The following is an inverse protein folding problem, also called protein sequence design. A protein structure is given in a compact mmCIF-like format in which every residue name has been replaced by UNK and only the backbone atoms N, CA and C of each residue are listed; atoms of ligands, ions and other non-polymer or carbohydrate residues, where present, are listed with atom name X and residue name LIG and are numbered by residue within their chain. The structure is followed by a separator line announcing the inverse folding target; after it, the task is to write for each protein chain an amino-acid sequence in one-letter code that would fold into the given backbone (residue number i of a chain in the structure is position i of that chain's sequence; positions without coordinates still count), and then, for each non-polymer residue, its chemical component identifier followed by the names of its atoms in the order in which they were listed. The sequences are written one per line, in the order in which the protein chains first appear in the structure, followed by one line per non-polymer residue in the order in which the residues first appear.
data_IF_690403226771
#
_entry.id   IF_690403226771
#
_cell.length_a   1.000
_cell.length_b   1.000
_cell.length_c   1.000
_cell.angle_alpha   90.00
_cell.angle_beta   90.00
_cell.angle_gamma   90.00
#
_symmetry.space_group_name_H-M   'P 1'
#
loop_
_entity.id
_entity.type
_entity.pdbx_description
1 polymer ?
#
# COMPACT_ATOMS: atom_id res chain seq x y z
N UNK A 1 1.79 6.79 -18.44
CA UNK A 1 2.68 7.78 -17.17
C UNK A 1 4.43 7.15 -16.73
N UNK A 2 4.24 5.89 -17.61
CA UNK A 2 5.79 5.99 -18.03
C UNK A 2 6.60 5.43 -16.24
N UNK A 3 5.59 5.61 -14.63
CA UNK A 3 6.40 5.29 -13.80
C UNK A 3 6.77 4.07 -13.75
N UNK A 4 7.89 3.56 -13.02
CA UNK A 4 7.97 2.43 -12.47
C UNK A 4 8.16 2.13 -11.04
N UNK A 5 8.05 0.86 -10.89
CA UNK A 5 7.81 0.41 -9.57
C UNK A 5 8.97 -0.94 -9.29
N UNK A 6 9.46 -0.74 -7.80
CA UNK A 6 10.10 -1.69 -7.63
C UNK A 6 9.82 -2.45 -5.89
N UNK A 7 9.95 -4.22 -6.11
CA UNK A 7 9.64 -4.53 -4.87
C UNK A 7 10.53 -5.59 -4.14
N UNK A 8 10.86 -6.00 -2.94
CA UNK A 8 11.97 -6.75 -2.72
C UNK A 8 10.64 -7.38 -0.97
N UNK A 9 10.90 -8.07 -1.15
CA UNK A 9 10.20 -9.21 -0.05
C UNK A 9 11.23 -10.50 0.21
N UNK A 10 11.79 -10.10 1.40
CA UNK A 10 13.07 -10.94 2.08
C UNK A 10 12.24 -11.67 3.32
N UNK A 11 11.77 -12.58 3.27
CA UNK A 11 11.64 -13.58 4.55
C UNK A 11 12.61 -13.96 5.33
N UNK A 12 13.69 -14.08 4.92
CA UNK A 12 14.99 -14.78 5.71
C UNK A 12 15.77 -13.39 6.68
N UNK A 13 15.34 -12.25 6.55
CA UNK A 13 16.29 -11.38 7.14
C UNK A 13 15.93 -11.24 8.55
N UNK A 14 17.60 -10.79 9.31
CA UNK A 14 17.58 -10.96 10.90
C UNK A 14 16.66 -10.02 11.60
N UNK A 15 16.53 -10.25 12.49
CA UNK A 15 15.59 -9.12 12.78
C UNK A 15 16.07 -8.06 13.26
N UNK A 16 17.06 -7.50 13.45
CA UNK A 16 17.62 -6.11 13.07
C UNK A 16 17.76 -5.44 11.84
N UNK A 17 17.45 -6.19 10.80
CA UNK A 17 17.30 -5.94 9.32
C UNK A 17 15.76 -5.91 8.68
N UNK A 18 14.71 -6.26 10.00
CA UNK A 18 13.38 -6.23 9.38
C UNK A 18 13.49 -4.47 9.17
N UNK A 19 12.44 -4.39 7.77
CA UNK A 19 12.12 -3.49 7.61
C UNK A 19 10.73 -3.59 6.72
N UNK A 20 9.73 -2.23 7.09
CA UNK A 20 8.56 -2.39 5.99
C UNK A 20 8.27 -1.14 5.35
N UNK A 21 9.11 -0.66 4.32
CA UNK A 21 9.09 0.53 3.66
C UNK A 21 8.36 0.74 2.17
N UNK A 22 7.75 1.82 2.11
CA UNK A 22 6.96 2.17 1.11
C UNK A 22 7.62 3.39 0.62
N UNK A 23 8.29 3.84 -0.30
CA UNK A 23 9.01 4.64 -1.04
C UNK A 23 8.11 5.69 -1.83
N UNK A 24 7.63 6.65 -2.26
CA UNK A 24 7.02 7.24 -3.34
C UNK A 24 8.06 8.31 -3.76
N UNK A 25 8.86 8.27 -5.03
CA UNK A 25 9.92 9.94 -5.75
C UNK A 25 8.53 10.04 -6.63
N UNK A 26 8.58 11.59 -6.27
CA UNK A 26 8.21 12.17 -7.34
C UNK A 26 9.15 13.73 -7.84
N UNK A 27 8.67 14.44 -8.37
CA UNK A 27 9.40 16.07 -9.46
C UNK A 27 9.86 16.76 -8.43
N UNK A 28 9.70 16.64 -7.28
CA UNK A 28 8.96 17.87 -5.65
C UNK A 28 10.05 17.24 -4.61
N UNK A 29 10.59 16.03 -4.56
CA UNK A 29 11.32 14.92 -3.23
C UNK A 29 10.27 13.66 -3.31
N UNK A 30 10.14 13.27 -1.88
CA UNK A 30 9.85 11.74 -2.00
C UNK A 30 8.68 12.10 -0.47
N UNK A 31 7.99 10.79 -0.45
CA UNK A 31 6.99 10.26 0.06
C UNK A 31 7.70 8.52 1.04
N UNK A 32 7.93 8.59 2.06
CA UNK A 32 8.29 7.20 3.13
C UNK A 32 7.21 6.73 4.17
N UNK A 33 7.26 5.58 4.26
CA UNK A 33 6.08 4.95 5.22
C UNK A 33 5.76 3.51 5.42
N UNK A 34 5.35 2.72 6.01
CA UNK A 34 5.53 2.12 6.35
C UNK A 34 4.07 1.09 6.11
N UNK A 35 3.52 0.12 5.95
CA UNK A 35 2.47 -0.65 5.43
C UNK A 35 1.67 -0.81 6.87
N UNK A 36 2.54 -1.56 8.16
CA UNK A 36 2.30 -1.81 9.24
C UNK A 36 2.67 -1.23 10.32
N UNK A 37 3.01 -0.04 9.87
CA UNK A 37 3.33 0.81 11.07
C UNK A 37 2.93 1.78 11.97
N UNK A 38 2.76 2.29 12.47
CA UNK A 38 2.25 3.26 13.58
C UNK A 38 1.22 4.31 13.45
N UNK A 39 1.01 4.59 11.99
CA UNK A 39 0.50 5.62 11.11
C UNK A 39 1.69 6.75 10.93
N UNK A 40 2.66 6.73 10.78
CA UNK A 40 3.74 7.81 10.66
C UNK A 40 3.98 7.70 9.15
N UNK A 41 4.41 8.49 9.05
CA UNK A 41 4.85 8.90 7.58
C UNK A 41 6.26 10.27 7.36
N UNK A 42 6.92 9.99 6.75
CA UNK A 42 8.20 10.96 6.30
C UNK A 42 8.51 12.00 4.47
N UNK A 43 8.31 13.15 4.98
CA UNK A 43 7.70 14.16 3.75
C UNK A 43 9.16 14.57 3.59
N UNK A 44 10.26 14.44 2.20
CA UNK A 44 11.31 15.22 2.11
C UNK A 44 10.91 15.86 0.95
N UNK A 45 10.79 17.55 1.06
CA UNK A 45 11.09 18.16 -0.34
C UNK A 45 12.32 18.45 -0.22
N UNK A 46 12.78 18.75 -2.30
CA UNK A 46 13.77 19.46 -2.40
C UNK A 46 14.08 21.21 -1.67
N UNK A 47 15.09 21.20 -1.31
CA UNK A 47 15.68 22.44 -0.10
C UNK A 47 14.81 22.44 1.00
N UNK A 48 14.27 21.73 1.37
CA UNK A 48 14.13 21.81 2.68
C UNK A 48 14.25 20.46 3.85
N UNK A 49 13.92 20.66 5.12
CA UNK A 49 14.42 19.98 6.23
C UNK A 49 13.13 18.81 5.87
N UNK A 50 13.48 17.46 6.25
CA UNK A 50 12.47 16.14 6.37
C UNK A 50 11.32 16.60 7.41
N UNK A 51 9.99 16.48 6.99
CA UNK A 51 8.92 16.64 7.84
C UNK A 51 8.25 15.20 8.31
N UNK A 52 8.47 14.67 9.57
CA UNK A 52 7.24 13.76 9.84
C UNK A 52 6.26 14.06 10.58
N UNK A 53 5.20 12.81 10.06
CA UNK A 53 4.17 12.92 10.49
C UNK A 53 3.02 11.86 11.34
N UNK A 54 2.11 11.94 12.24
CA UNK A 54 1.54 11.01 12.67
C UNK A 54 0.42 11.06 12.68
N UNK A 55 -0.39 10.09 12.67
CA UNK A 55 -2.29 10.13 13.01
C UNK A 55 -2.04 8.83 13.59
N UNK A 56 -3.63 9.24 14.79
CA UNK A 56 -4.13 8.00 15.79
C UNK A 56 -4.23 6.80 14.15
N UNK A 57 -4.27 5.75 14.37
CA UNK A 57 -4.42 4.95 13.48
C UNK A 57 -5.87 4.09 13.91
N UNK A 58 -7.07 4.16 13.13
CA UNK A 58 -8.15 3.58 14.24
C UNK A 58 -8.37 2.22 14.77
N UNK A 59 -8.94 2.00 15.63
CA UNK A 59 -9.20 1.03 16.40
C UNK A 59 -9.31 -0.33 15.93
N UNK A 60 -10.01 -0.38 14.11
CA UNK A 60 -10.14 -1.66 13.49
C UNK A 60 -9.79 -0.82 12.15
N UNK A 61 -8.98 -1.06 11.36
CA UNK A 61 -8.41 -0.37 10.67
C UNK A 61 -9.17 -0.72 9.18
N UNK A 62 -9.15 -2.02 9.02
CA UNK A 62 -10.66 -2.77 7.66
C UNK A 62 -11.76 -2.39 8.21
N UNK A 63 -12.80 -2.21 9.20
CA UNK A 63 -13.57 -1.93 9.45
C UNK A 63 -14.37 -1.23 8.09
N UNK A 64 -13.88 0.18 7.64
CA UNK A 64 -14.84 0.85 6.93
C UNK A 64 -14.67 -0.01 4.95
N UNK A 65 -13.56 -0.81 4.97
CA UNK A 65 -13.55 -1.71 3.68
C UNK A 65 -14.88 -2.96 4.22
N UNK A 66 -14.75 -3.41 4.86
CA UNK A 66 -15.89 -4.24 5.46
C UNK A 66 -17.06 -3.60 5.33
N UNK A 67 -16.96 -2.45 5.49
CA UNK A 67 -18.61 -1.61 5.60
C UNK A 67 -19.48 -1.89 4.06
N UNK A 68 -18.33 -1.11 3.07
CA UNK A 68 -18.15 -0.44 1.73
C UNK A 68 -18.71 -1.71 1.21
N UNK A 69 -18.11 -3.23 1.14
CA UNK A 69 -17.77 -4.33 0.63
C UNK A 69 -19.69 -5.31 1.55
N UNK A 70 -19.82 -4.97 2.76
CA UNK A 70 -21.11 -5.51 3.23
C UNK A 70 -22.73 -4.73 2.68
N UNK A 71 -22.32 -3.49 2.91
CA UNK A 71 -23.40 -2.45 1.64
C UNK A 71 -23.56 -2.40 0.43
N UNK A 72 -22.22 -3.25 -0.34
CA UNK A 72 -23.00 -3.36 -1.63
C UNK A 72 -23.28 -4.21 -2.38
N UNK A 73 -23.05 -5.44 -0.87
CA UNK A 73 -23.53 -7.07 -0.93
C UNK A 73 -25.12 -6.69 -1.07
N UNK A 74 -25.71 -5.76 -0.04
CA UNK A 74 -26.58 -5.33 0.11
C UNK A 74 -27.51 -4.64 -0.65
N UNK A 75 -26.88 -3.95 -1.58
CA UNK A 75 -27.54 -2.58 -2.90
C UNK A 75 -27.51 -2.02 -1.49
N UNK A 76 -26.68 -1.17 -1.14
CA UNK A 76 -27.06 -0.01 -0.22
C UNK A 76 -26.44 1.12 -0.93
N UNK A 77 -25.09 0.84 -1.29
CA UNK A 77 -23.95 1.29 -2.25
C UNK A 77 -22.62 0.96 -3.00
N UNK A 78 -22.49 1.10 -4.01
CA UNK A 78 -21.37 0.86 -4.95
C UNK A 78 -19.50 0.88 -4.36
N UNK A 79 -19.39 -0.48 -3.36
CA UNK A 79 -18.14 -1.10 -3.13
C UNK A 79 -17.15 -0.28 -3.93
N UNK A 80 -16.30 0.83 -4.00
CA UNK A 80 -15.30 1.19 -5.03
C UNK A 80 -14.20 0.62 -5.78
N UNK A 81 -14.67 -0.51 -5.11
CA UNK A 81 -13.30 -2.11 -5.31
C UNK A 81 -13.93 -2.80 -6.01
N UNK A 82 -14.63 -3.54 -7.03
CA UNK A 82 -14.86 -4.96 -7.18
C UNK A 82 -14.14 -6.14 -7.18
N UNK A 83 -14.59 -7.10 -7.17
CA UNK A 83 -13.96 -8.32 -7.45
C UNK A 83 -12.72 -8.24 -9.09
N UNK A 84 -13.48 -7.85 -10.13
CA UNK A 84 -13.03 -7.26 -11.39
C UNK A 84 -11.78 -6.38 -11.03
N UNK A 85 -12.21 -5.36 -10.17
CA UNK A 85 -10.77 -4.32 -10.26
C UNK A 85 -9.70 -5.29 -8.93
N UNK A 86 -9.92 -6.05 -8.05
CA UNK A 86 -8.90 -7.13 -7.71
C UNK A 86 -8.37 -7.59 -8.49
N UNK A 87 -8.96 -8.79 -9.45
CA UNK A 87 -8.25 -9.55 -10.07
C UNK A 87 -7.50 -9.31 -10.68
N UNK A 88 -7.05 -7.62 -11.51
CA UNK A 88 -6.38 -7.12 -12.08
C UNK A 88 -5.00 -6.84 -11.01
N UNK A 89 -4.81 -6.70 -9.66
CA UNK A 89 -3.51 -7.10 -8.61
C UNK A 89 -3.25 -8.57 -9.13
N UNK A 90 -4.33 -9.51 -8.86
CA UNK A 90 -3.29 -10.61 -9.25
C UNK A 90 -2.90 -11.09 -10.06
N UNK A 91 -3.50 -10.62 -11.46
CA UNK A 91 -2.68 -10.84 -12.66
C UNK A 91 -1.05 -10.47 -12.63
N UNK A 92 -0.67 -9.21 -11.97
CA UNK A 92 0.18 -8.75 -11.85
C UNK A 92 1.26 -9.71 -10.78
N UNK A 93 0.61 -10.04 -9.54
CA UNK A 93 1.39 -10.61 -8.83
C UNK A 93 1.87 -12.10 -9.07
N UNK A 94 1.18 -12.76 -9.89
CA UNK A 94 1.12 -13.97 -11.02
C UNK A 94 2.19 -13.72 -12.09
N UNK A 95 2.48 -12.84 -12.70
CA UNK A 95 3.34 -12.36 -13.34
C UNK A 95 4.75 -12.14 -12.59
N UNK A 96 5.10 -11.51 -11.55
CA UNK A 96 6.22 -11.70 -10.56
C UNK A 96 6.38 -12.92 -10.00
N UNK A 97 5.79 -13.57 -9.72
CA UNK A 97 6.07 -14.77 -9.09
C UNK A 97 6.13 -16.18 -10.03
N UNK A 98 5.78 -15.90 -11.47
CA UNK A 98 6.15 -16.94 -12.64
C UNK A 98 5.04 -17.95 -12.37
N UNK A 99 3.85 -17.58 -12.13
CA UNK A 99 2.34 -17.88 -12.45
C UNK A 99 2.27 -18.42 -13.88
N UNK A 100 2.28 -19.75 -14.28
CA UNK A 100 1.65 -20.08 -15.15
C UNK A 100 0.06 -19.83 -15.73
N UNK A 101 -0.94 -18.75 -16.06
CA UNK A 101 -1.91 -18.58 -16.24
C UNK A 101 -2.29 -19.88 -16.84
N UNK A 102 -3.32 -20.59 -16.57
CA UNK A 102 -3.47 -21.36 -17.31
C UNK A 102 -4.10 -20.95 -18.86
#
# INVERSE_FOLDING_TARGET
NGTMGTGNWNFASAKENQIDQIIIDGSLGQIRFETFGKGEFHLQKDGDTEKHFQFDLPKHIQQPLIQLIVDDLLGKTQSPRTGYTAASTNWVLEKLTGGRGK
#
